data_IF_421133980243
#
_entry.id   IF_421133980243
#
_cell.length_a   1.000
_cell.length_b   1.000
_cell.length_c   1.000
_cell.angle_alpha   90.00
_cell.angle_beta   90.00
_cell.angle_gamma   90.00
#
_symmetry.space_group_name_H-M   'P 1'
#
loop_
_entity.id
_entity.type
_entity.pdbx_description
1 polymer ?
#
# COMPACT_ATOMS: atom_id res chain seq x y z
N UNK A 1 -2.96 29.72 -25.13
CA UNK A 1 -2.97 28.94 -23.65
C UNK A 1 -4.07 28.16 -23.12
N UNK A 2 -3.73 27.45 -23.79
CA UNK A 2 -4.80 26.12 -23.89
C UNK A 2 -5.15 25.74 -21.98
N UNK A 3 -5.99 26.32 -21.40
CA UNK A 3 -5.91 26.07 -19.51
C UNK A 3 -6.16 24.59 -19.68
N UNK A 4 -5.21 23.42 -19.46
CA UNK A 4 -5.07 22.53 -18.89
C UNK A 4 -5.76 22.57 -17.47
N UNK A 5 -7.29 22.41 -17.75
CA UNK A 5 -8.02 21.83 -16.08
C UNK A 5 -7.59 20.62 -16.14
N UNK A 6 -6.70 20.77 -14.67
CA UNK A 6 -6.29 19.16 -14.41
C UNK A 6 -7.54 18.97 -14.27
N UNK A 7 -7.45 17.34 -14.82
CA UNK A 7 -9.38 16.46 -15.16
C UNK A 7 -9.23 16.61 -13.30
N UNK A 8 -10.34 16.99 -12.80
CA UNK A 8 -10.48 15.85 -11.00
C UNK A 8 -9.45 14.76 -11.30
N UNK A 9 -9.01 14.21 -10.69
CA UNK A 9 -8.38 12.84 -10.79
C UNK A 9 -9.26 12.02 -10.23
N UNK A 10 -9.56 11.06 -11.29
CA UNK A 10 -10.48 9.95 -11.19
C UNK A 10 -10.13 9.37 -9.62
N UNK A 11 -10.38 9.37 -8.47
CA UNK A 11 -9.98 8.86 -7.28
C UNK A 11 -11.15 7.77 -6.82
N UNK A 12 -11.87 7.25 -8.16
CA UNK A 12 -12.84 6.29 -7.71
C UNK A 12 -12.05 5.41 -8.06
N UNK A 13 -10.75 4.94 -8.42
CA UNK A 13 -10.33 3.40 -8.48
C UNK A 13 -9.15 3.59 -7.12
N UNK A 14 -8.85 4.61 -6.60
CA UNK A 14 -7.46 4.87 -6.19
C UNK A 14 -7.77 4.21 -4.41
N UNK A 15 -9.12 3.71 -4.21
CA UNK A 15 -9.20 3.06 -3.07
C UNK A 15 -8.46 1.93 -3.55
N UNK A 16 -9.48 1.10 -4.36
CA UNK A 16 -9.32 -0.59 -5.01
C UNK A 16 -7.71 -0.71 -5.30
N UNK A 17 -7.27 0.46 -5.80
CA UNK A 17 -5.85 -0.23 -6.00
C UNK A 17 -5.15 0.12 -4.92
N UNK A 18 -5.44 1.05 -3.81
CA UNK A 18 -4.36 0.93 -2.57
C UNK A 18 -4.82 -0.34 -1.85
N UNK A 19 -5.93 -0.99 -1.75
CA UNK A 19 -6.43 -2.17 -1.53
C UNK A 19 -5.48 -3.16 -1.63
N UNK A 20 -5.48 -3.21 -3.42
CA UNK A 20 -4.68 -4.00 -4.26
C UNK A 20 -3.32 -4.24 -3.70
N UNK A 21 -2.11 -2.91 -3.68
CA UNK A 21 -1.36 -2.93 -3.24
C UNK A 21 -0.96 -3.27 -1.98
N UNK A 22 -1.97 -3.20 -0.39
CA UNK A 22 -1.89 -3.95 0.65
C UNK A 22 -1.95 -5.05 0.70
N UNK A 23 -2.69 -5.97 0.03
CA UNK A 23 -3.33 -7.50 -0.40
C UNK A 23 -1.68 -7.91 -1.25
N UNK A 24 -1.26 -7.53 -1.92
CA UNK A 24 0.21 -7.88 -2.77
C UNK A 24 1.18 -7.60 -1.65
N UNK A 25 1.30 -6.81 -0.92
CA UNK A 25 2.67 -6.24 0.35
C UNK A 25 2.21 -7.21 1.36
N UNK A 26 0.88 -7.50 1.65
CA UNK A 26 0.72 -9.08 2.62
C UNK A 26 1.37 -10.41 2.48
N UNK A 27 0.89 -10.03 1.01
CA UNK A 27 1.43 -11.53 0.31
C UNK A 27 2.56 -11.59 0.30
N UNK A 28 3.71 -10.78 0.37
CA UNK A 28 5.32 -10.67 0.46
C UNK A 28 5.43 -10.57 1.75
N UNK A 29 5.19 -10.48 2.10
CA UNK A 29 5.50 -10.58 4.25
C UNK A 29 5.21 -12.08 3.98
N UNK A 30 4.08 -12.66 3.65
CA UNK A 30 3.98 -13.93 4.40
C UNK A 30 4.70 -15.00 3.49
N UNK A 31 5.19 -14.67 2.15
CA UNK A 31 6.04 -15.57 0.92
C UNK A 31 7.63 -15.48 1.86
N UNK A 32 7.73 -14.15 2.31
CA UNK A 32 9.49 -13.75 2.96
C UNK A 32 9.52 -14.51 4.30
N UNK A 33 8.51 -14.41 5.45
CA UNK A 33 8.45 -15.40 6.02
C UNK A 33 8.41 -16.72 5.78
N UNK A 34 7.90 -16.86 4.85
CA UNK A 34 7.79 -18.63 4.66
C UNK A 34 9.46 -19.36 4.06
N UNK A 35 10.57 -18.03 3.23
CA UNK A 35 11.15 -18.05 3.20
C UNK A 35 12.65 -17.97 4.00
N UNK A 36 12.34 -17.55 5.14
CA UNK A 36 12.70 -16.82 6.49
C UNK A 36 13.29 -18.38 6.81
N UNK A 37 12.59 -19.34 6.63
CA UNK A 37 12.33 -20.45 7.71
C UNK A 37 14.21 -21.07 7.33
N UNK A 38 14.38 -21.01 5.51
CA UNK A 38 15.41 -21.89 5.08
C UNK A 38 16.73 -20.73 5.04
N UNK A 39 16.27 -19.58 5.29
CA UNK A 39 17.13 -18.45 5.07
C UNK A 39 18.38 -18.58 6.26
N UNK A 40 19.87 -18.07 6.08
CA UNK A 40 21.34 -18.26 6.89
C UNK A 40 20.33 -16.75 7.88
N UNK A 41 21.56 -16.82 8.88
CA UNK A 41 20.78 -15.44 9.92
C UNK A 41 21.07 -14.41 9.80
N UNK A 42 21.88 -14.08 8.70
CA UNK A 42 21.61 -12.40 8.07
C UNK A 42 21.04 -12.52 7.51
N UNK A 43 20.80 -13.40 6.02
CA UNK A 43 19.08 -12.87 5.29
C UNK A 43 18.03 -12.83 6.26
N UNK A 44 18.15 -13.80 7.63
CA UNK A 44 16.62 -13.83 8.05
C UNK A 44 16.71 -12.44 8.62
N UNK A 45 17.80 -11.75 9.43
CA UNK A 45 17.57 -10.12 9.94
C UNK A 45 17.48 -9.36 8.85
N UNK A 46 18.02 -9.23 7.30
CA UNK A 46 17.54 -8.40 5.79
C UNK A 46 16.00 -8.60 5.67
N UNK A 47 15.40 -9.90 5.80
CA UNK A 47 14.09 -10.14 5.65
C UNK A 47 12.82 -9.76 6.34
N UNK A 48 13.54 -9.41 7.45
CA UNK A 48 12.73 -8.92 8.74
C UNK A 48 13.03 -7.65 8.81
N UNK A 49 13.52 -6.72 7.95
CA UNK A 49 13.92 -5.59 8.83
C UNK A 49 13.50 -4.63 6.58
N UNK A 50 13.38 -6.05 6.24
CA UNK A 50 12.31 -5.72 4.96
C UNK A 50 10.88 -5.95 5.22
N UNK A 51 10.65 -6.58 5.75
CA UNK A 51 9.08 -6.49 6.53
C UNK A 51 8.17 -5.76 7.07
N UNK A 52 9.28 -5.17 7.90
CA UNK A 52 9.08 -4.09 9.43
C UNK A 52 8.98 -3.15 8.07
N UNK A 53 9.77 -2.37 7.09
CA UNK A 53 9.18 -1.62 6.43
C UNK A 53 7.97 -1.90 5.48
N UNK A 54 7.70 -2.86 4.71
CA UNK A 54 6.66 -3.24 4.64
C UNK A 54 5.14 -2.98 5.43
N UNK A 55 5.23 -3.43 6.52
CA UNK A 55 4.58 -3.03 7.79
C UNK A 55 4.02 -1.22 7.61
N UNK A 56 5.20 -0.65 7.81
CA UNK A 56 4.91 0.79 7.85
C UNK A 56 4.39 1.20 6.76
N UNK A 57 4.58 0.86 5.19
CA UNK A 57 4.00 0.98 3.84
C UNK A 57 2.42 0.61 3.89
N UNK A 58 2.12 -0.11 4.35
CA UNK A 58 1.05 -0.89 4.55
C UNK A 58 0.38 0.04 5.78
N UNK A 59 0.55 0.29 6.72
CA UNK A 59 -0.04 1.24 7.56
C UNK A 59 -0.23 2.58 7.24
N UNK A 60 0.34 2.89 6.12
CA UNK A 60 0.59 4.38 5.42
C UNK A 60 -0.83 4.42 3.97
N UNK A 61 -0.39 3.26 3.33
CA UNK A 61 -1.64 2.86 2.67
C UNK A 61 -3.05 2.69 3.39
N UNK A 62 -2.96 1.88 4.40
CA UNK A 62 -5.08 2.19 4.87
C UNK A 62 -5.01 3.21 5.37
N UNK A 63 -3.77 4.24 6.10
CA UNK A 63 -4.67 5.52 6.65
C UNK A 63 -5.13 6.39 4.96
N UNK A 64 -4.14 6.15 3.85
CA UNK A 64 -4.64 6.85 2.61
C UNK A 64 -5.94 6.27 2.51
N UNK A 65 -6.07 5.13 2.36
CA UNK A 65 -7.61 4.50 2.11
C UNK A 65 -8.69 5.04 2.38
N UNK A 66 -8.84 5.29 3.92
CA UNK A 66 -9.14 5.62 4.83
C UNK A 66 -9.62 7.18 4.37
N UNK A 67 -8.85 7.98 4.23
CA UNK A 67 -8.74 9.59 4.02
C UNK A 67 -9.64 9.76 2.22
N UNK A 68 -9.29 8.64 1.44
CA UNK A 68 -10.23 8.21 0.41
C UNK A 68 -11.50 8.04 0.43
N UNK A 69 -11.84 7.16 1.36
CA UNK A 69 -12.79 6.78 1.09
C UNK A 69 -13.95 7.56 1.87
N UNK A 70 -13.57 8.84 2.80
CA UNK A 70 -14.05 9.44 3.66
C UNK A 70 -14.53 11.23 2.09
N UNK A 71 -13.57 11.07 1.24
CA UNK A 71 -13.50 11.80 0.25
C UNK A 71 -14.53 11.52 -0.27
N UNK A 72 -14.61 10.57 -1.04
CA UNK A 72 -15.71 9.81 -1.25
C UNK A 72 -17.61 9.52 -1.23
N UNK A 73 -17.46 9.52 -0.02
CA UNK A 73 -18.41 10.10 1.14
C UNK A 73 -18.80 11.20 1.47
N UNK A 74 -18.35 12.14 1.48
CA UNK A 74 -18.31 13.67 1.89
C UNK A 74 -19.17 14.32 0.67
N UNK A 75 -18.66 13.60 -0.43
CA UNK A 75 -18.98 13.80 -1.98
C UNK A 75 -18.40 14.53 -2.20
N UNK A 76 -17.53 14.56 -3.65
CA UNK A 76 -16.83 15.92 -4.26
C UNK A 76 -17.83 17.00 -4.84
N UNK A 77 -17.73 17.75 -3.86
CA UNK A 77 -18.33 19.74 -4.43
C UNK A 77 -17.47 19.79 -5.16
#
# INVERSE_FOLDING_TARGET
MSYQRPNPDDRSDNVEKLQDMVQNTIENIEKAEETMQFSSPEEREKIKAKNERREEAIAAMREEIKDEARARENGYQ
#
